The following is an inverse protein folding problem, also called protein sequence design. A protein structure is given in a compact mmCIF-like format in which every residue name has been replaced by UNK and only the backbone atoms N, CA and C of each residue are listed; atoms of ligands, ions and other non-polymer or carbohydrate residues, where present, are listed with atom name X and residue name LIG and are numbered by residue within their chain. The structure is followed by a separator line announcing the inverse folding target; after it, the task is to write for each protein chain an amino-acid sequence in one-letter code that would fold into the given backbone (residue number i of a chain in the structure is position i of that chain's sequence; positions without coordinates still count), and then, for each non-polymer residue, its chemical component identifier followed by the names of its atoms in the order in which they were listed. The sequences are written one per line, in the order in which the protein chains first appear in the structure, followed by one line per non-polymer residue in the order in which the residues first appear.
data_IF_625817510892
#
_entry.id   IF_625817510892
#
_cell.length_a   1.000
_cell.length_b   1.000
_cell.length_c   1.000
_cell.angle_alpha   90.00
_cell.angle_beta   90.00
_cell.angle_gamma   90.00
#
_symmetry.space_group_name_H-M   'P 1'
#
loop_
_entity.id
_entity.type
_entity.pdbx_description
1 polymer ?
#
# COMPACT_ATOMS: atom_id res chain seq x y z
N UNK A 1 79.24 -49.16 40.31
CA UNK A 1 78.82 -50.39 41.13
C UNK A 1 77.05 -50.23 40.99
N UNK A 2 76.63 -50.69 40.03
CA UNK A 2 74.53 -50.90 40.09
C UNK A 2 73.84 -49.63 39.57
N UNK A 3 73.51 -49.83 38.43
CA UNK A 3 72.33 -48.96 38.08
C UNK A 3 70.90 -49.61 38.75
N UNK A 4 69.78 -48.91 38.44
CA UNK A 4 68.79 -49.29 37.95
C UNK A 4 67.75 -48.83 36.98
N UNK A 5 67.06 -49.46 36.05
CA UNK A 5 66.23 -49.66 35.08
C UNK A 5 64.96 -48.48 35.41
N UNK A 6 64.73 -47.95 33.99
CA UNK A 6 64.18 -47.68 33.43
C UNK A 6 63.08 -47.68 33.59
N UNK A 7 61.16 -47.30 34.11
CA UNK A 7 59.89 -47.96 33.70
C UNK A 7 59.36 -46.64 32.57
N UNK A 8 58.34 -46.97 31.63
CA UNK A 8 57.76 -45.75 30.82
C UNK A 8 56.47 -46.18 30.99
N UNK A 9 55.73 -45.45 31.13
CA UNK A 9 54.52 -44.90 31.31
C UNK A 9 54.40 -44.18 30.36
N UNK A 10 53.31 -44.73 29.28
CA UNK A 10 52.67 -44.39 28.18
C UNK A 10 51.48 -43.26 28.82
N UNK A 11 51.37 -42.40 27.67
CA UNK A 11 49.87 -41.02 27.77
C UNK A 11 49.21 -41.86 27.05
N UNK A 12 47.85 -42.04 27.70
CA UNK A 12 46.75 -42.26 27.11
C UNK A 12 46.10 -41.17 26.65
N UNK A 13 45.65 -41.74 24.79
CA UNK A 13 44.76 -40.34 24.51
C UNK A 13 43.16 -40.60 25.06
N UNK A 14 42.48 -39.27 24.73
CA UNK A 14 41.52 -39.24 25.65
C UNK A 14 41.01 -37.29 25.29
N UNK A 15 39.73 -37.14 24.53
CA UNK A 15 39.64 -35.98 24.34
C UNK A 15 39.56 -34.27 23.94
N UNK A 16 39.34 -34.88 22.59
CA UNK A 16 39.45 -33.91 21.39
C UNK A 16 38.44 -34.17 20.47
N UNK A 17 36.58 -33.95 21.20
CA UNK A 17 35.73 -34.66 19.62
C UNK A 17 34.43 -34.00 20.45
N UNK A 18 34.56 -33.10 21.43
CA UNK A 18 33.22 -32.43 21.62
C UNK A 18 33.07 -30.34 21.40
N UNK A 19 34.04 -29.88 20.40
CA UNK A 19 33.78 -28.49 20.30
C UNK A 19 33.70 -27.68 19.21
N UNK A 20 33.32 -29.16 18.01
CA UNK A 20 33.06 -28.87 16.10
C UNK A 20 32.04 -28.49 15.94
N UNK A 21 30.95 -29.24 16.73
CA UNK A 21 29.57 -29.27 16.56
C UNK A 21 28.46 -28.21 16.92
N UNK A 22 29.10 -27.22 17.45
CA UNK A 22 28.00 -26.19 18.03
C UNK A 22 28.57 -24.52 17.25
N UNK A 23 29.36 -24.51 16.38
CA UNK A 23 29.51 -23.30 15.47
C UNK A 23 29.12 -23.33 14.51
N UNK A 24 28.50 -24.06 14.09
CA UNK A 24 27.61 -24.46 12.40
C UNK A 24 26.60 -24.53 12.56
N UNK A 25 25.53 -24.66 13.49
CA UNK A 25 23.93 -24.30 13.57
C UNK A 25 23.69 -22.84 14.02
N UNK A 26 24.55 -22.13 14.57
CA UNK A 26 24.52 -20.79 15.06
C UNK A 26 25.08 -19.93 13.59
N UNK A 27 26.14 -20.17 12.63
CA UNK A 27 25.73 -20.24 11.39
C UNK A 27 24.73 -19.89 10.34
N UNK A 28 24.03 -20.75 10.83
CA UNK A 28 23.07 -20.85 9.66
C UNK A 28 21.97 -20.51 9.76
N UNK A 29 21.48 -19.97 11.18
CA UNK A 29 20.30 -19.44 11.76
C UNK A 29 20.78 -17.48 11.24
N UNK A 30 21.98 -17.08 11.43
CA UNK A 30 22.05 -16.00 11.12
C UNK A 30 22.66 -15.23 9.36
N UNK A 31 22.65 -16.45 8.39
CA UNK A 31 22.27 -16.65 6.93
C UNK A 31 21.20 -16.39 6.52
N UNK A 32 20.53 -17.13 7.48
CA UNK A 32 18.95 -17.15 6.70
C UNK A 32 17.62 -15.69 6.76
N UNK A 33 18.31 -15.33 8.06
CA UNK A 33 18.11 -13.80 8.29
C UNK A 33 18.36 -13.00 7.54
N UNK A 34 19.63 -12.87 7.26
CA UNK A 34 20.82 -11.96 6.60
C UNK A 34 20.18 -11.64 5.35
N UNK A 35 19.45 -12.66 4.53
CA UNK A 35 19.14 -13.24 3.28
C UNK A 35 17.89 -12.74 3.22
N UNK A 36 16.50 -12.51 3.79
CA UNK A 36 15.30 -11.29 3.66
C UNK A 36 15.26 -10.06 3.89
N UNK A 37 16.26 -9.93 4.29
CA UNK A 37 16.56 -8.44 4.63
C UNK A 37 17.36 -7.42 3.08
N UNK A 38 17.74 -8.40 2.47
CA UNK A 38 18.87 -7.29 1.55
C UNK A 38 17.41 -7.10 0.18
N UNK A 39 16.67 -7.81 -0.31
CA UNK A 39 15.79 -7.38 -1.71
C UNK A 39 15.32 -5.84 -1.54
N UNK A 40 16.19 -5.15 -2.61
CA UNK A 40 15.66 -3.62 -2.64
C UNK A 40 14.41 -4.31 -3.98
N UNK A 41 13.57 -3.26 -4.33
CA UNK A 41 12.68 -3.50 -5.03
C UNK A 41 13.50 -3.04 -6.58
N UNK A 42 13.07 -3.88 -7.61
CA UNK A 42 13.60 -3.15 -8.84
C UNK A 42 12.39 -1.78 -9.57
N UNK A 43 12.99 -0.62 -9.67
CA UNK A 43 12.43 0.51 -10.07
C UNK A 43 12.41 0.45 -10.87
N UNK A 44 13.31 -0.46 -12.04
CA UNK A 44 13.10 -0.17 -13.75
C UNK A 44 12.07 -0.65 -14.10
N UNK A 45 10.74 -1.65 -13.50
CA UNK A 45 9.53 -2.16 -14.30
C UNK A 45 8.43 -2.25 -12.97
N UNK A 46 7.44 -2.42 -13.39
CA UNK A 46 6.30 -2.25 -13.06
C UNK A 46 5.95 -4.11 -12.54
N UNK A 47 6.30 -4.95 -13.54
CA UNK A 47 5.46 -6.00 -13.57
C UNK A 47 6.65 -7.20 -12.42
N UNK A 48 5.94 -7.74 -12.33
CA UNK A 48 6.04 -8.39 -10.94
C UNK A 48 6.16 -7.67 -9.50
N UNK A 49 5.68 -6.45 -9.50
CA UNK A 49 5.30 -6.06 -8.35
C UNK A 49 4.08 -6.16 -7.51
N UNK A 50 3.98 -6.07 -6.64
CA UNK A 50 2.73 -5.24 -5.53
C UNK A 50 3.13 -4.31 -4.97
N UNK A 51 2.56 -3.39 -5.44
CA UNK A 51 2.70 -1.93 -5.59
C UNK A 51 0.90 -1.62 -4.08
N UNK A 52 1.57 -0.64 -3.15
CA UNK A 52 0.02 -0.18 -2.31
C UNK A 52 -0.24 1.61 -2.60
N UNK A 53 -1.18 1.84 -2.95
CA UNK A 53 -1.88 2.93 -2.56
C UNK A 53 -1.72 3.22 -0.97
N UNK A 54 -0.97 4.50 -0.75
CA UNK A 54 -0.55 5.35 0.17
C UNK A 54 -1.04 6.94 0.36
N UNK A 55 -2.38 6.58 1.13
CA UNK A 55 -2.63 8.35 1.38
C UNK A 55 -1.85 9.44 1.70
N UNK A 56 -0.81 9.17 3.20
CA UNK A 56 -0.16 10.43 3.15
C UNK A 56 -1.15 10.98 4.24
N UNK A 57 -2.39 11.22 4.20
CA UNK A 57 -3.27 12.72 4.25
C UNK A 57 -3.56 12.90 6.00
N UNK A 58 -3.00 12.10 6.73
CA UNK A 58 -3.08 12.45 8.60
C UNK A 58 -2.82 13.05 9.38
N UNK A 59 -3.12 14.07 9.99
CA UNK A 59 -2.37 15.03 10.38
C UNK A 59 -3.42 14.58 11.60
N UNK A 60 -2.50 15.59 12.99
CA UNK A 60 -2.74 16.11 14.32
C UNK A 60 -2.54 17.33 14.70
N UNK A 61 -2.98 17.35 15.19
CA UNK A 61 -2.86 18.90 16.68
C UNK A 61 -1.49 18.97 16.68
N UNK A 62 -0.89 20.04 16.95
CA UNK A 62 1.01 20.04 16.78
C UNK A 62 1.22 19.36 15.80
N UNK A 63 1.41 18.82 14.88
CA UNK A 63 1.99 17.74 14.19
C UNK A 63 3.10 18.51 13.43
N UNK A 64 3.06 20.13 12.69
CA UNK A 64 3.36 21.42 12.37
C UNK A 64 2.79 21.31 10.95
N UNK A 65 1.54 20.54 10.40
CA UNK A 65 1.44 20.80 9.13
C UNK A 65 -0.17 21.83 9.27
N UNK A 66 -0.39 22.56 10.42
CA UNK A 66 -1.50 23.57 10.71
C UNK A 66 -3.11 22.83 10.21
N UNK A 67 -2.80 21.78 10.02
CA UNK A 67 -4.21 21.04 9.44
C UNK A 67 -5.33 20.42 10.51
N UNK A 68 -4.89 20.29 11.97
CA UNK A 68 -5.46 19.76 13.19
C UNK A 68 -5.54 18.20 12.62
N UNK A 69 -7.00 17.81 13.34
CA UNK A 69 -7.00 16.35 12.78
C UNK A 69 -7.46 15.90 11.87
N UNK A 70 -6.91 16.32 10.78
CA UNK A 70 -7.56 16.23 9.25
C UNK A 70 -7.28 14.59 9.15
N UNK A 71 -8.33 13.92 8.20
CA UNK A 71 -8.76 12.19 8.09
C UNK A 71 -9.22 11.67 9.69
N UNK A 72 -8.67 12.35 10.54
CA UNK A 72 -9.06 11.26 11.75
C UNK A 72 -10.16 11.50 12.07
N UNK A 73 -10.98 12.76 11.69
CA UNK A 73 -12.23 13.49 12.58
C UNK A 73 -13.30 13.53 11.16
N UNK A 74 -14.28 13.54 11.70
CA UNK A 74 -15.28 14.14 10.88
C UNK A 74 -15.62 15.69 11.05
N UNK A 75 -15.20 16.53 11.80
CA UNK A 75 -15.38 17.58 11.77
C UNK A 75 -14.38 18.13 12.58
N UNK A 76 -14.46 19.55 12.99
CA UNK A 76 -13.63 20.26 13.63
C UNK A 76 -13.25 19.54 15.08
N UNK A 77 -11.98 20.05 15.50
CA UNK A 77 -12.40 19.61 16.83
C UNK A 77 -11.21 18.20 17.12
N UNK A 78 -10.84 17.70 18.16
CA UNK A 78 -10.12 16.42 18.69
C UNK A 78 -10.56 15.58 18.35
N UNK A 79 -9.61 14.41 17.82
CA UNK A 79 -9.88 12.94 17.94
C UNK A 79 -10.71 12.67 19.28
N UNK A 80 -11.78 12.36 19.25
CA UNK A 80 -12.88 12.04 20.54
C UNK A 80 -13.69 10.70 20.11
N UNK A 81 -14.79 10.31 21.41
CA UNK A 81 -15.49 9.49 21.28
C UNK A 81 -16.59 10.64 20.95
N UNK A 82 -17.35 9.99 19.51
CA UNK A 82 -18.17 10.95 18.42
C UNK A 82 -18.09 11.41 16.97
N UNK A 83 -16.49 11.68 17.10
CA UNK A 83 -15.78 13.20 15.79
C UNK A 83 -14.87 12.13 15.57
N UNK A 84 -14.82 10.52 15.85
CA UNK A 84 -14.19 9.95 14.92
C UNK A 84 -14.33 9.77 13.60
N UNK A 85 -13.53 9.31 12.47
CA UNK A 85 -13.90 9.50 11.07
C UNK A 85 -13.46 7.94 10.88
N UNK A 86 -12.51 7.39 11.51
CA UNK A 86 -11.87 6.07 11.28
C UNK A 86 -12.68 4.59 11.56
N UNK A 87 -12.31 3.73 10.71
CA UNK A 87 -12.97 2.01 11.27
C UNK A 87 -12.17 1.49 11.72
N UNK A 88 -10.60 1.77 11.60
CA UNK A 88 -9.43 0.97 12.89
C UNK A 88 -8.80 1.74 12.96
N UNK A 89 -7.75 0.91 13.78
CA UNK A 89 -6.83 1.93 15.29
C UNK A 89 -5.38 1.46 14.67
N UNK A 90 -4.56 2.51 14.47
CA UNK A 90 -3.03 2.04 14.13
C UNK A 90 -2.80 1.56 14.97
N UNK A 91 -1.76 0.65 15.17
CA UNK A 91 -0.72 -0.10 15.86
C UNK A 91 0.47 0.93 15.84
N UNK A 92 0.29 1.75 16.98
CA UNK A 92 1.41 2.97 17.00
C UNK A 92 3.06 2.45 18.12
N UNK A 93 2.62 1.23 18.25
CA UNK A 93 3.96 0.65 19.72
C UNK A 93 5.86 0.74 19.18
N UNK A 94 5.16 0.73 17.77
CA UNK A 94 7.11 0.76 17.01
C UNK A 94 7.31 2.29 16.72
N UNK A 95 6.36 3.17 16.99
CA UNK A 95 7.28 4.32 16.86
C UNK A 95 7.43 5.32 18.24
N UNK A 96 8.28 6.26 18.05
CA UNK A 96 8.39 6.97 19.08
C UNK A 96 7.74 7.86 19.85
N UNK A 97 8.24 8.43 21.05
CA UNK A 97 7.19 8.89 21.86
C UNK A 97 7.00 10.53 21.19
N UNK A 98 7.64 11.12 20.49
CA UNK A 98 7.84 12.35 19.85
C UNK A 98 6.80 11.93 18.06
N UNK A 99 6.56 11.02 17.93
CA UNK A 99 6.05 10.33 16.78
C UNK A 99 4.71 10.48 16.62
N UNK A 100 3.92 9.97 18.38
CA UNK A 100 2.54 9.38 18.63
C UNK A 100 1.78 10.75 19.46
N UNK A 101 0.64 10.97 18.97
CA UNK A 101 -0.49 12.00 19.36
C UNK A 101 -1.40 11.47 20.30
N UNK A 102 -1.05 11.98 21.39
CA UNK A 102 -2.73 11.86 22.43
C UNK A 102 -3.87 11.78 21.41
N UNK A 103 -4.37 10.77 22.09
CA UNK A 103 -6.10 11.74 21.59
C UNK A 103 -7.20 11.75 22.96
N UNK A 104 -8.23 11.82 22.87
CA UNK A 104 -9.43 11.95 24.08
C UNK A 104 -10.02 10.38 24.09
N UNK A 105 -9.70 9.57 23.51
CA UNK A 105 -9.73 7.91 23.77
C UNK A 105 -8.90 7.39 24.86
N UNK A 106 -9.35 6.47 24.79
CA UNK A 106 -8.62 5.81 26.41
C UNK A 106 -9.00 4.26 25.72
N UNK A 107 -8.07 3.54 26.21
CA UNK A 107 -8.13 1.45 26.15
C UNK A 107 -8.64 1.71 27.26
N UNK A 108 -9.24 0.11 27.33
CA UNK A 108 -10.02 -0.88 28.15
C UNK A 108 -9.29 -0.66 29.72
N UNK A 109 -8.03 -0.82 29.97
CA UNK A 109 -7.06 -0.17 30.52
C UNK A 109 -7.01 1.26 31.70
N UNK A 110 -7.51 1.99 30.75
CA UNK A 110 -7.12 3.53 30.79
C UNK A 110 -6.29 4.84 30.11
N UNK A 111 -5.43 3.45 29.65
CA UNK A 111 -4.12 4.23 28.72
C UNK A 111 -5.08 5.35 27.81
N UNK A 112 -4.29 6.26 27.61
CA UNK A 112 -4.64 7.22 26.53
C UNK A 112 -3.68 5.94 25.63
N UNK A 113 -5.45 6.36 24.03
CA UNK A 113 -5.14 5.91 23.03
C UNK A 113 -4.23 7.26 21.86
N UNK A 114 -3.59 6.49 21.17
CA UNK A 114 -2.56 7.29 20.49
C UNK A 114 -2.97 7.21 19.22
N UNK A 115 -2.46 7.93 18.09
CA UNK A 115 -2.41 7.72 16.63
C UNK A 115 -1.16 8.53 16.14
N UNK A 116 -0.79 8.46 14.73
CA UNK A 116 0.46 8.95 14.48
C UNK A 116 0.01 10.42 13.27
N UNK A 117 0.99 11.16 13.01
CA UNK A 117 0.97 11.80 11.56
C UNK A 117 1.79 11.32 10.31
N UNK A 118 0.84 11.52 9.26
CA UNK A 118 1.77 11.39 7.86
C UNK A 118 2.77 12.80 7.84
N UNK A 119 2.57 13.74 8.38
CA UNK A 119 3.46 15.18 8.17
C UNK A 119 4.98 14.52 9.06
N UNK A 120 4.99 13.70 9.18
CA UNK A 120 6.48 12.96 10.34
C UNK A 120 7.18 11.93 9.67
N UNK A 121 8.11 12.38 9.56
CA UNK A 121 9.15 11.59 8.81
C UNK A 121 9.54 10.46 9.23
N UNK A 122 9.30 10.38 10.43
CA UNK A 122 9.68 9.13 11.21
C UNK A 122 8.60 7.87 10.74
N UNK A 123 7.45 8.37 10.88
CA UNK A 123 6.09 7.60 10.46
C UNK A 123 5.85 7.28 9.09
N UNK A 124 6.42 8.00 8.31
CA UNK A 124 6.69 7.40 6.54
C UNK A 124 7.96 6.85 6.49
N UNK A 125 8.89 6.59 7.50
CA UNK A 125 10.16 5.59 7.18
C UNK A 125 9.78 4.70 7.88
N UNK A 126 9.14 4.31 8.80
CA UNK A 126 8.42 3.46 9.67
C UNK A 126 7.66 2.69 8.52
N UNK A 127 6.63 3.24 8.08
CA UNK A 127 5.57 2.69 7.23
C UNK A 127 6.34 2.27 5.77
N UNK A 128 7.50 2.42 5.23
CA UNK A 128 8.45 2.02 3.99
C UNK A 128 9.65 0.93 4.62
N UNK A 129 9.85 0.98 5.86
CA UNK A 129 10.82 -0.13 6.94
C UNK A 129 9.85 -1.74 6.24
N UNK A 130 8.38 -1.97 7.44
CA UNK A 130 7.67 -2.37 7.08
C UNK A 130 7.09 -2.78 5.45
N UNK A 131 6.94 -1.98 4.52
CA UNK A 131 7.40 -2.63 2.94
C UNK A 131 7.88 -3.59 2.59
N UNK A 132 9.43 -2.83 3.49
CA UNK A 132 10.54 -3.57 2.92
C UNK A 132 10.70 -5.07 3.99
N UNK A 133 10.73 -4.91 4.99
CA UNK A 133 10.48 -6.12 5.66
C UNK A 133 9.28 -7.20 5.90
N UNK A 134 8.24 -6.86 4.95
CA UNK A 134 7.35 -8.33 4.44
C UNK A 134 7.15 -8.01 3.40
N UNK A 135 8.08 -7.37 2.50
CA UNK A 135 8.06 -7.68 1.06
C UNK A 135 7.03 -7.02 0.25
N UNK A 136 6.77 -6.45 0.46
CA UNK A 136 6.20 -5.01 -0.45
C UNK A 136 6.87 -4.43 -1.54
N UNK A 137 6.96 -4.30 -2.33
CA UNK A 137 7.24 -3.53 -2.97
C UNK A 137 7.55 -1.77 -3.45
N UNK A 138 6.40 -1.59 -2.86
CA UNK A 138 7.17 0.43 -2.94
C UNK A 138 5.16 0.57 -2.86
N UNK A 139 5.08 2.01 -3.05
CA UNK A 139 3.77 3.00 -2.99
C UNK A 139 3.26 3.65 -4.13
N UNK A 140 2.12 3.46 -4.34
CA UNK A 140 1.55 4.65 -5.50
C UNK A 140 1.21 5.83 -4.16
N UNK A 141 2.24 7.05 -4.14
CA UNK A 141 1.82 8.22 -3.05
C UNK A 141 0.82 8.90 -4.19
N UNK A 142 -0.41 8.89 -3.11
CA UNK A 142 -1.58 9.70 -3.86
C UNK A 142 -1.46 11.39 -3.38
N UNK A 143 -1.62 11.71 -4.57
CA UNK A 143 -2.15 13.77 -4.76
C UNK A 143 -3.37 14.32 -5.12
N UNK A 144 -4.06 14.42 -3.98
CA UNK A 144 -5.46 15.07 -4.59
C UNK A 144 -5.77 16.34 -5.50
N UNK A 145 -5.80 16.30 -6.37
CA UNK A 145 -6.02 17.43 -7.69
C UNK A 145 -6.90 18.13 -6.80
N UNK A 146 -7.56 18.30 -6.70
CA UNK A 146 -8.73 19.50 -5.59
C UNK A 146 -8.26 20.10 -4.43
N UNK A 147 -7.31 19.14 -4.34
CA UNK A 147 -6.51 20.16 -3.06
C UNK A 147 -4.53 21.33 -3.45
N UNK A 148 -4.77 21.40 -4.35
CA UNK A 148 -3.74 21.82 -5.42
C UNK A 148 -3.37 22.89 -4.95
N UNK A 149 -4.91 24.19 -4.73
CA UNK A 149 -4.89 25.14 -4.75
C UNK A 149 -4.87 25.85 -3.45
N UNK A 150 -4.77 24.87 -2.08
CA UNK A 150 -4.97 25.13 -0.50
C UNK A 150 -3.43 24.98 -0.15
N UNK A 151 -2.83 26.03 -0.02
CA UNK A 151 -1.47 26.04 0.35
C UNK A 151 -1.44 25.21 1.92
N UNK A 152 -2.28 24.91 2.23
CA UNK A 152 -2.31 23.65 3.39
C UNK A 152 -1.99 22.36 2.74
N UNK A 153 -2.85 22.19 2.01
CA UNK A 153 -2.76 20.40 1.59
C UNK A 153 -1.66 20.48 0.67
N UNK A 154 -1.21 21.30 -0.46
CA UNK A 154 -0.28 21.17 -1.28
C UNK A 154 0.98 21.19 -0.23
N UNK A 155 1.32 22.05 0.78
CA UNK A 155 2.21 21.87 1.71
C UNK A 155 2.52 20.50 2.37
N UNK A 156 0.91 19.80 2.52
CA UNK A 156 1.18 18.46 2.94
C UNK A 156 1.60 17.36 2.39
N UNK A 157 1.29 17.77 1.21
CA UNK A 157 1.46 16.84 -0.21
C UNK A 157 2.51 16.90 -0.65
N UNK A 158 3.65 17.89 -0.49
CA UNK A 158 4.78 17.87 -1.01
C UNK A 158 6.02 17.55 0.35
N UNK A 159 5.41 17.24 1.55
CA UNK A 159 6.26 17.20 2.30
C UNK A 159 6.17 15.69 2.90
N UNK A 160 5.02 15.09 2.54
CA UNK A 160 4.57 13.22 2.34
C UNK A 160 5.61 12.98 0.87
N UNK A 161 5.37 13.32 0.20
CA UNK A 161 6.29 13.46 -1.21
C UNK A 161 7.79 13.00 -1.09
N UNK A 162 8.30 14.12 -0.49
CA UNK A 162 9.35 14.06 -0.03
C UNK A 162 10.39 13.28 0.65
N UNK A 163 9.12 13.05 1.90
CA UNK A 163 9.85 12.08 2.99
C UNK A 163 9.30 10.91 2.19
N UNK A 164 8.12 10.36 1.19
CA UNK A 164 8.89 9.00 0.76
C UNK A 164 9.31 8.86 -0.23
N UNK A 165 9.80 10.02 -0.88
CA UNK A 165 11.36 10.27 -1.98
C UNK A 165 12.20 9.41 -1.25
N UNK A 166 12.77 10.16 0.06
CA UNK A 166 14.13 10.14 0.60
C UNK A 166 13.91 8.69 1.35
N UNK A 167 12.98 8.21 2.11
CA UNK A 167 12.64 6.85 2.64
C UNK A 167 12.85 5.59 1.79
N UNK A 168 12.01 6.05 0.36
CA UNK A 168 12.03 5.06 -0.51
C UNK A 168 13.40 4.00 -1.00
N UNK A 169 14.41 5.34 -1.01
CA UNK A 169 15.82 5.25 -1.50
C UNK A 169 16.83 4.56 -0.26
N UNK A 170 16.35 4.91 1.15
CA UNK A 170 17.18 4.22 2.29
C UNK A 170 16.59 2.65 2.27
N UNK A 171 15.23 2.38 2.11
CA UNK A 171 14.72 1.17 2.64
C UNK A 171 14.85 0.04 1.12
N UNK A 172 15.05 0.41 -0.06
CA UNK A 172 15.02 0.44 -1.63
C UNK A 172 13.70 -0.57 -1.55
N UNK A 173 12.69 0.76 -1.54
CA UNK A 173 10.99 0.50 -2.45
C UNK A 173 11.31 1.57 -3.13
N UNK A 174 9.88 1.38 -4.02
CA UNK A 174 9.23 2.03 -4.85
C UNK A 174 8.27 3.04 -4.55
N UNK A 175 8.55 4.27 -5.05
CA UNK A 175 7.55 4.92 -5.09
C UNK A 175 7.21 5.54 -6.72
N UNK A 176 6.11 5.85 -6.75
CA UNK A 176 5.37 6.65 -7.76
C UNK A 176 4.20 7.42 -7.13
N UNK A 177 4.33 8.89 -8.13
CA UNK A 177 2.99 9.90 -8.12
C UNK A 177 1.75 9.20 -8.72
N UNK A 178 0.68 9.43 -7.59
CA UNK A 178 -0.58 9.23 -7.97
C UNK A 178 -1.62 10.06 -8.20
N UNK A 179 -1.62 10.71 -9.07
CA UNK A 179 -2.94 12.37 -8.78
C UNK A 179 -4.27 11.43 -8.76
N UNK A 180 -5.13 12.17 -7.70
CA UNK A 180 -6.87 11.38 -7.65
C UNK A 180 -7.37 12.87 -8.03
N UNK A 181 -8.28 12.49 -9.05
CA UNK A 181 -9.26 13.57 -9.51
C UNK A 181 -10.43 13.85 -8.85
N UNK A 182 -10.67 12.85 -8.30
CA UNK A 182 -11.72 13.53 -6.73
C UNK A 182 -12.19 14.38 -6.67
N UNK A 183 -13.10 15.10 -6.66
CA UNK A 183 -13.37 16.49 -5.86
C UNK A 183 -12.90 17.80 -6.84
N UNK A 184 -12.16 17.19 -8.20
CA UNK A 184 -11.49 18.38 -8.98
C UNK A 184 -12.65 19.24 -9.98
N UNK A 185 -13.05 20.24 -9.97
CA UNK A 185 -13.72 21.30 -10.20
C UNK A 185 -13.30 21.56 -11.92
N UNK A 186 -14.64 21.77 -12.80
CA UNK A 186 -14.38 21.57 -13.83
C UNK A 186 -13.73 22.77 -14.40
N UNK A 187 -12.66 22.79 -15.44
CA UNK A 187 -11.89 23.13 -16.40
C UNK A 187 -10.35 23.48 -15.65
N UNK A 188 -10.16 22.21 -14.58
CA UNK A 188 -9.18 22.76 -13.77
C UNK A 188 -8.23 21.44 -13.83
N UNK A 189 -8.03 20.57 -14.84
CA UNK A 189 -7.08 19.69 -15.08
C UNK A 189 -5.72 19.87 -15.74
N UNK A 190 -5.31 21.24 -16.20
CA UNK A 190 -4.17 21.98 -16.30
C UNK A 190 -3.43 22.50 -14.84
N UNK A 191 -4.26 22.57 -13.47
CA UNK A 191 -3.78 22.60 -12.24
C UNK A 191 -2.71 21.31 -12.23
N UNK A 192 -3.22 20.21 -12.75
CA UNK A 192 -2.66 18.78 -12.62
C UNK A 192 -1.34 18.39 -13.22
N UNK A 193 -1.33 19.26 -14.51
CA UNK A 193 -0.38 19.42 -15.42
C UNK A 193 0.72 20.82 -14.98
N UNK A 194 0.39 21.59 -14.11
CA UNK A 194 1.73 22.30 -13.93
C UNK A 194 1.97 21.99 -12.21
N UNK A 195 1.52 21.42 -11.57
CA UNK A 195 2.15 20.77 -10.67
C UNK A 195 2.94 19.55 -11.01
N UNK A 196 2.71 18.81 -12.03
CA UNK A 196 3.94 17.71 -12.30
C UNK A 196 5.08 18.48 -13.12
N UNK A 197 4.57 19.46 -13.44
CA UNK A 197 6.28 20.39 -13.69
C UNK A 197 6.90 20.43 -12.94
N UNK A 198 6.16 21.54 -11.45
CA UNK A 198 6.83 21.37 -10.17
C UNK A 198 7.08 20.63 -9.66
N UNK A 199 6.64 19.19 -9.56
CA UNK A 199 7.07 18.29 -9.13
C UNK A 199 8.43 17.78 -10.24
N UNK A 200 8.77 17.74 -11.78
CA UNK A 200 9.73 17.36 -12.08
C UNK A 200 10.90 18.57 -12.16
N UNK A 201 10.22 19.45 -12.47
CA UNK A 201 11.68 21.14 -12.16
C UNK A 201 12.18 21.46 -11.07
N UNK A 202 11.30 21.33 -10.07
CA UNK A 202 11.78 22.00 -8.72
C UNK A 202 11.83 21.03 -7.89
N UNK A 203 11.20 19.60 -7.70
CA UNK A 203 11.59 18.93 -6.29
C UNK A 203 12.16 17.77 -6.83
N UNK A 204 12.61 17.36 -8.01
CA UNK A 204 13.39 16.55 -8.84
C UNK A 204 12.54 14.90 -9.03
N UNK A 205 11.44 14.50 -8.90
CA UNK A 205 10.42 13.70 -8.22
C UNK A 205 11.45 12.24 -8.89
N UNK A 206 11.05 12.41 -10.16
CA UNK A 206 11.61 11.66 -10.87
C UNK A 206 13.25 11.05 -11.51
N UNK A 207 14.25 12.14 -10.32
CA UNK A 207 15.39 11.84 -10.53
C UNK A 207 15.75 10.56 -9.54
N UNK A 208 14.73 10.43 -8.35
CA UNK A 208 15.34 9.24 -7.46
C UNK A 208 15.40 8.18 -8.36
N UNK A 209 16.21 7.58 -7.59
CA UNK A 209 16.53 5.91 -7.79
C UNK A 209 15.75 4.99 -7.26
N UNK A 210 14.66 5.80 -6.23
CA UNK A 210 13.74 4.75 -6.22
C UNK A 210 12.00 5.23 -6.69
N UNK A 211 12.30 6.03 -7.44
CA UNK A 211 11.53 6.37 -8.39
C UNK A 211 11.28 5.26 -9.51
N UNK A 212 9.62 4.60 -9.38
CA UNK A 212 9.58 3.85 -10.43
C UNK A 212 9.63 4.08 -11.73
N UNK A 213 9.83 2.80 -12.61
CA UNK A 213 9.73 3.36 -13.95
C UNK A 213 9.03 1.97 -14.62
N UNK A 214 8.48 2.50 -15.98
CA UNK A 214 7.93 1.40 -16.30
C UNK A 214 8.26 1.67 -18.10
N UNK A 215 8.14 0.32 -18.67
CA UNK A 215 8.53 -0.04 -20.73
C UNK A 215 10.11 1.90 -20.45
N UNK A 216 10.94 1.58 -19.74
CA UNK A 216 11.84 2.76 -19.73
C UNK A 216 12.05 3.82 -19.43
N UNK A 217 10.53 4.41 -18.63
CA UNK A 217 10.09 5.93 -18.93
C UNK A 217 9.64 6.09 -16.88
N UNK A 218 9.75 7.07 -16.63
CA UNK A 218 9.04 7.28 -15.27
C UNK A 218 7.66 6.86 -15.74
N UNK A 219 7.29 5.88 -14.29
CA UNK A 219 5.16 6.03 -14.31
C UNK A 219 5.08 7.22 -13.15
N UNK A 220 3.76 7.40 -13.95
CA UNK A 220 2.85 8.53 -13.38
C UNK A 220 1.38 7.88 -13.34
N UNK A 221 0.51 7.97 -11.98
CA UNK A 221 -0.64 7.23 -12.42
C UNK A 221 -1.62 8.15 -12.00
N UNK A 222 -2.76 8.48 -12.88
CA UNK A 222 -4.10 9.21 -12.34
C UNK A 222 -5.00 8.40 -12.19
N UNK A 223 -5.80 8.80 -11.00
CA UNK A 223 -6.88 7.95 -10.96
C UNK A 223 -8.11 8.61 -11.21
N UNK A 224 -9.32 8.55 -11.08
CA UNK A 224 -10.74 8.51 -11.56
C UNK A 224 -11.14 9.32 -13.20
N UNK A 225 -10.43 8.39 -14.34
CA UNK A 225 -10.71 8.43 -15.15
C UNK A 225 -11.87 7.46 -15.90
N UNK A 226 -12.81 7.98 -16.00
CA UNK A 226 -13.95 7.89 -16.60
C UNK A 226 -15.65 7.04 -15.88
N UNK A 227 -15.33 7.88 -14.58
CA UNK A 227 -16.31 7.49 -13.90
C UNK A 227 -17.41 8.22 -13.91
N UNK A 228 -18.78 7.37 -13.30
CA UNK A 228 -20.20 8.30 -13.60
C UNK A 228 -20.81 8.50 -12.71
N UNK A 229 -19.87 9.20 -11.92
CA UNK A 229 -20.46 9.76 -10.24
C UNK A 229 -20.23 11.45 -10.20
N UNK A 230 -20.98 11.88 -11.47
CA UNK A 230 -21.24 13.83 -11.55
C UNK A 230 -19.67 14.43 -11.47
N UNK A 231 -18.89 13.22 -12.04
CA UNK A 231 -17.32 14.22 -11.90
C UNK A 231 -17.66 15.70 -12.83
N UNK A 232 -16.59 16.78 -12.35
CA UNK A 232 -16.70 17.95 -12.89
C UNK A 232 -16.19 18.27 -14.41
N UNK A 233 -15.00 17.62 -14.89
CA UNK A 233 -13.99 17.31 -15.66
C UNK A 233 -14.65 16.48 -16.82
N UNK A 234 -13.78 16.57 -17.99
CA UNK A 234 -14.28 16.31 -19.16
C UNK A 234 -13.46 15.01 -19.54
N UNK A 235 -13.93 13.69 -20.71
CA UNK A 235 -13.09 13.03 -21.77
C UNK A 235 -12.06 13.53 -21.95
N UNK A 236 -12.24 15.11 -22.46
CA UNK A 236 -11.43 16.01 -22.91
C UNK A 236 -10.24 16.80 -22.73
N UNK A 237 -10.97 16.67 -21.34
CA UNK A 237 -9.87 17.13 -20.51
C UNK A 237 -9.05 16.12 -19.67
N UNK A 238 -9.53 14.85 -19.53
CA UNK A 238 -8.46 13.40 -19.44
C UNK A 238 -7.79 13.17 -20.53
N UNK A 239 -8.25 13.18 -21.86
CA UNK A 239 -7.11 13.00 -23.00
C UNK A 239 -5.80 13.86 -23.32
N UNK A 240 -6.36 15.78 -22.71
CA UNK A 240 -5.33 16.77 -22.62
C UNK A 240 -4.35 16.43 -21.78
N UNK A 241 -4.75 15.79 -20.28
CA UNK A 241 -4.45 15.00 -19.31
C UNK A 241 -3.31 13.90 -19.83
N UNK A 242 -3.51 12.64 -20.26
CA UNK A 242 -3.09 11.76 -20.69
C UNK A 242 -1.72 12.38 -21.98
N UNK A 243 -2.16 12.93 -22.85
CA UNK A 243 -1.28 13.54 -23.74
C UNK A 243 -0.44 14.19 -23.44
N UNK A 244 -0.81 15.43 -23.03
CA UNK A 244 0.38 16.04 -21.71
C UNK A 244 1.38 15.35 -21.18
N UNK A 245 1.34 14.02 -20.29
CA UNK A 245 2.25 13.23 -19.79
C UNK A 245 3.11 12.10 -20.47
N UNK A 246 2.26 11.92 -21.42
CA UNK A 246 2.95 10.87 -22.31
C UNK A 246 3.96 11.88 -23.20
N UNK A 247 3.79 13.08 -23.46
CA UNK A 247 4.94 13.88 -24.30
C UNK A 247 5.49 14.02 -23.31
N UNK A 248 5.29 14.36 -22.08
CA UNK A 248 6.85 14.65 -21.01
C UNK A 248 7.94 13.38 -20.90
N UNK A 249 7.25 12.37 -21.51
CA UNK A 249 7.82 11.42 -21.71
C UNK A 249 7.76 10.01 -20.48
N UNK A 250 6.47 10.91 -19.86
CA UNK A 250 5.98 9.58 -18.67
C UNK A 250 5.24 8.07 -19.61
N UNK A 251 5.54 7.21 -18.72
CA UNK A 251 4.49 6.17 -18.71
C UNK A 251 3.18 6.01 -17.82
N UNK A 252 2.49 5.71 -18.82
CA UNK A 252 0.78 6.82 -17.98
C UNK A 252 0.02 5.03 -17.46
N UNK A 253 -0.27 5.56 -16.15
CA UNK A 253 -1.52 4.04 -15.15
C UNK A 253 -2.80 5.07 -15.50
N UNK A 254 -3.49 4.40 -15.27
CA UNK A 254 -5.25 5.17 -15.63
C UNK A 254 -5.92 4.24 -14.50
N UNK A 255 -5.99 4.73 -13.39
CA UNK A 255 -7.47 4.36 -12.56
C UNK A 255 -8.57 4.54 -12.61
N UNK A 256 -9.33 3.25 -13.46
CA UNK A 256 -10.52 3.73 -13.73
C UNK A 256 -11.67 3.03 -13.30
N UNK A 257 -12.82 3.20 -13.60
CA UNK A 257 -14.38 2.29 -12.81
C UNK A 257 -14.15 0.77 -13.05
N UNK A 258 -15.00 -0.40 -12.10
CA UNK A 258 -14.82 -1.41 -12.91
C UNK A 258 -15.76 -1.47 -13.93
N UNK A 259 -16.58 -1.23 -14.15
CA UNK A 259 -17.35 -1.21 -15.52
C UNK A 259 -16.68 -0.24 -16.85
N UNK A 260 -15.34 -0.19 -16.98
CA UNK A 260 -14.43 0.44 -17.65
C UNK A 260 -14.86 -0.13 -19.08
N UNK A 261 -14.44 -1.26 -19.66
CA UNK A 261 -14.57 -1.82 -20.67
C UNK A 261 -16.15 -2.31 -21.31
N UNK A 262 -17.11 -1.90 -20.41
CA UNK A 262 -18.55 -2.26 -20.71
C UNK A 262 -19.13 -0.94 -20.97
N UNK A 263 -18.95 0.18 -20.92
CA UNK A 263 -19.61 1.49 -20.56
C UNK A 263 -20.55 1.38 -19.41
N UNK A 264 -20.96 0.98 -18.77
CA UNK A 264 -21.98 0.69 -17.77
C UNK A 264 -21.74 1.01 -16.46
N UNK A 265 -22.78 1.02 -15.46
CA UNK A 265 -22.86 1.16 -14.16
C UNK A 265 -22.24 2.11 -13.68
N UNK A 266 -20.85 2.05 -13.25
CA UNK A 266 -20.18 3.05 -12.63
C UNK A 266 -19.15 3.61 -13.41
N UNK A 267 -19.09 3.40 -14.67
CA UNK A 267 -18.76 3.97 -15.68
C UNK A 267 -19.21 4.88 -17.10
N UNK A 268 -18.66 5.60 -17.07
CA UNK A 268 -19.51 6.74 -17.99
C UNK A 268 -20.06 5.83 -19.60
N UNK A 269 -20.77 6.13 -19.99
CA UNK A 269 -21.61 5.29 -20.92
C UNK A 269 -21.20 5.83 -22.28
N UNK A 270 -19.61 6.45 -22.75
CA UNK A 270 -19.17 7.23 -23.98
C UNK A 270 -17.99 6.12 -24.52
N UNK A 271 -18.01 5.48 -25.42
CA UNK A 271 -17.08 4.96 -26.06
C UNK A 271 -15.95 5.96 -26.50
N UNK A 272 -15.87 7.49 -26.42
CA UNK A 272 -14.81 8.11 -26.18
C UNK A 272 -13.92 7.81 -24.80
N UNK A 273 -14.10 7.33 -23.76
CA UNK A 273 -13.69 6.51 -22.48
C UNK A 273 -12.96 5.77 -23.52
N UNK A 274 -12.97 4.61 -23.95
CA UNK A 274 -11.67 4.34 -24.65
C UNK A 274 -10.97 4.53 -25.41
N UNK A 275 -11.25 5.74 -26.48
CA UNK A 275 -10.10 6.51 -27.30
C UNK A 275 -9.31 7.36 -26.17
N UNK A 276 -9.66 7.34 -24.92
CA UNK A 276 -8.80 7.77 -23.94
C UNK A 276 -7.59 6.63 -23.84
N UNK A 277 -8.34 5.49 -22.81
CA UNK A 277 -8.21 4.64 -22.19
C UNK A 277 -6.27 3.95 -23.39
N UNK A 278 -6.85 3.96 -24.17
CA UNK A 278 -5.82 3.35 -25.42
C UNK A 278 -4.69 4.37 -25.40
N UNK A 279 -4.51 5.72 -24.94
CA UNK A 279 -3.28 6.31 -24.86
C UNK A 279 -2.54 6.43 -24.02
N UNK A 280 -3.09 5.69 -22.60
CA UNK A 280 -2.22 5.07 -21.56
C UNK A 280 -1.05 4.00 -22.00
N UNK A 281 -1.08 3.20 -20.36
CA UNK A 281 0.07 1.53 -20.81
C UNK A 281 -0.49 1.21 -19.97
N UNK A 282 -0.95 1.39 -18.85
CA UNK A 282 -1.44 0.72 -17.90
C UNK A 282 -3.00 1.02 -17.38
N UNK A 283 -4.06 0.26 -17.26
CA UNK A 283 -5.03 0.12 -16.67
C UNK A 283 -5.07 -0.72 -15.31
N UNK A 284 -6.08 0.16 -14.47
CA UNK A 284 -6.19 -0.17 -13.24
C UNK A 284 -7.47 -0.05 -12.47
N UNK A 285 -8.56 -0.90 -12.70
CA UNK A 285 -10.00 -0.28 -12.40
C UNK A 285 -9.91 -1.04 -10.66
N UNK A 286 -10.61 -0.02 -10.50
CA UNK A 286 -10.97 0.18 -8.73
C UNK A 286 -12.17 -0.73 -8.73
N UNK A 287 -12.04 -1.39 -7.65
CA UNK A 287 -12.55 -2.75 -7.42
C UNK A 287 -12.90 -2.46 -5.79
N UNK A 288 -12.89 -1.85 -5.25
CA UNK A 288 -13.18 -1.48 -3.51
C UNK A 288 -14.75 -1.71 -3.61
N UNK A 289 -15.08 -2.35 -2.69
CA UNK A 289 -16.53 -2.25 -2.68
C UNK A 289 -17.53 -3.29 -3.22
N UNK A 290 -16.63 -3.45 -4.43
CA UNK A 290 -17.34 -4.07 -5.56
C UNK A 290 -18.03 -5.79 -5.32
N UNK A 291 -17.24 -6.04 -4.35
CA UNK A 291 -17.72 -8.18 -3.88
C UNK A 291 -17.60 -7.86 -2.63
N UNK A 292 -18.09 -9.07 -1.81
CA UNK A 292 -17.41 -9.00 -0.42
C UNK A 292 -16.97 -10.67 -0.17
N UNK A 293 -16.90 -11.34 -0.79
CA UNK A 293 -16.46 -12.53 -0.41
C UNK A 293 -16.22 -13.69 -1.56
N UNK A 294 -15.77 -14.45 -1.20
CA UNK A 294 -15.00 -15.30 -1.98
C UNK A 294 -16.07 -15.74 -3.40
N UNK A 295 -17.42 -15.86 -3.10
CA UNK A 295 -17.83 -16.24 -4.49
C UNK A 295 -18.19 -15.10 -5.42
N UNK A 296 -17.87 -13.56 -4.66
CA UNK A 296 -17.90 -12.26 -5.20
C UNK A 296 -16.86 -12.24 -6.11
N UNK A 297 -15.42 -12.61 -5.39
CA UNK A 297 -14.03 -12.59 -6.14
C UNK A 297 -14.20 -14.10 -7.35
N UNK A 298 -14.78 -15.06 -7.34
CA UNK A 298 -14.93 -15.85 -8.39
C UNK A 298 -15.82 -15.03 -9.64
N UNK A 299 -16.91 -14.33 -9.35
CA UNK A 299 -17.79 -14.21 -10.32
C UNK A 299 -16.77 -12.60 -11.14
N UNK A 300 -16.03 -11.94 -10.31
CA UNK A 300 -15.35 -10.43 -10.64
C UNK A 300 -13.94 -11.44 -11.54
N UNK A 301 -13.50 -12.71 -11.18
CA UNK A 301 -12.58 -13.51 -11.94
C UNK A 301 -12.88 -13.60 -13.58
N UNK A 302 -14.23 -13.56 -13.39
CA UNK A 302 -14.75 -14.65 -14.79
C UNK A 302 -15.32 -13.48 -15.78
N UNK A 303 -15.87 -12.27 -14.90
CA UNK A 303 -16.46 -11.26 -15.49
C UNK A 303 -15.85 -10.34 -15.67
N UNK A 304 -14.68 -9.99 -15.51
CA UNK A 304 -14.08 -8.59 -15.49
C UNK A 304 -12.38 -8.95 -15.62
N UNK A 305 -12.09 -9.55 -14.56
CA UNK A 305 -10.69 -9.66 -14.61
C UNK A 305 -9.85 -10.66 -15.83
N UNK A 306 -10.82 -11.48 -16.53
CA UNK A 306 -9.98 -12.07 -17.33
C UNK A 306 -10.75 -11.27 -18.68
N UNK A 307 -11.54 -10.81 -18.57
CA UNK A 307 -12.10 -10.23 -20.12
C UNK A 307 -10.99 -8.91 -20.14
N UNK A 308 -11.04 -8.03 -19.12
CA UNK A 308 -10.20 -7.04 -19.01
C UNK A 308 -8.76 -7.03 -19.54
N UNK A 309 -7.82 -8.35 -19.00
CA UNK A 309 -6.50 -8.64 -19.41
C UNK A 309 -6.51 -8.91 -20.98
N UNK A 310 -7.86 -9.46 -21.03
CA UNK A 310 -7.33 -9.87 -22.80
C UNK A 310 -8.22 -8.94 -23.43
N UNK A 311 -8.94 -8.10 -22.88
CA UNK A 311 -8.65 -6.61 -23.30
C UNK A 311 -7.70 -5.14 -23.68
N UNK A 312 -6.81 -5.46 -22.71
CA UNK A 312 -5.46 -5.26 -22.43
C UNK A 312 -4.67 -5.31 -23.44
N UNK A 313 -4.66 -6.39 -22.97
CA UNK A 313 -3.80 -7.68 -24.02
C UNK A 313 -3.78 -6.87 -26.08
N UNK A 314 -4.97 -7.35 -26.16
CA UNK A 314 -5.38 -6.64 -27.55
C UNK A 314 -4.97 -5.12 -27.97
N UNK A 315 -5.23 -4.11 -26.76
CA UNK A 315 -5.07 -3.13 -27.03
C UNK A 315 -3.40 -2.61 -26.95
N UNK A 316 -2.67 -3.85 -26.34
CA UNK A 316 -0.79 -3.42 -26.28
C UNK A 316 -0.57 -2.45 -24.49
N UNK A 317 -1.80 -3.20 -23.98
CA UNK A 317 -1.99 -2.55 -22.70
C UNK A 317 -1.41 -3.01 -21.27
N UNK A 318 -1.06 -2.74 -20.54
CA UNK A 318 -0.87 -3.77 -18.91
C UNK A 318 -1.87 -3.56 -18.53
N UNK A 319 -2.29 -4.41 -17.39
CA UNK A 319 -3.30 -4.10 -16.54
C UNK A 319 -3.00 -4.58 -15.13
N UNK A 320 -3.30 -3.52 -14.07
CA UNK A 320 -2.94 -3.73 -12.37
C UNK A 320 -4.32 -4.08 -11.93
N UNK A 321 -4.51 -4.98 -11.72
CA UNK A 321 -5.83 -5.53 -10.80
C UNK A 321 -5.66 -5.24 -9.27
N UNK A 322 -6.65 -4.51 -8.81
CA UNK A 322 -7.12 -3.95 -7.39
C UNK A 322 -7.54 -5.08 -6.40
N UNK A 323 -7.03 -5.11 -5.42
CA UNK A 323 -7.17 -6.19 -4.37
C UNK A 323 -7.10 -5.20 -3.05
N UNK A 324 -8.02 -5.47 -2.26
CA UNK A 324 -8.34 -5.05 -1.05
C UNK A 324 -8.78 -6.06 0.49
N UNK A 325 -8.27 -5.66 1.47
CA UNK A 325 -8.21 -6.71 2.71
C UNK A 325 -10.14 -6.81 3.24
N UNK A 326 -10.57 -5.72 3.19
CA UNK A 326 -11.92 -5.16 3.71
C UNK A 326 -12.25 -3.80 3.39
N UNK A 327 -13.76 -4.08 3.65
CA UNK A 327 -14.14 -2.37 3.89
C UNK A 327 -15.46 -2.05 4.90
N UNK A 328 -14.87 -0.54 5.48
CA UNK A 328 -15.91 -0.12 6.64
C UNK A 328 -15.87 1.04 6.70
N UNK A 329 -17.12 1.57 6.28
CA UNK A 329 -17.71 3.45 6.27
C UNK A 329 -18.50 3.87 7.85
N UNK A 330 -18.49 3.32 8.53
CA UNK A 330 -19.37 2.72 9.64
C UNK A 330 -19.23 4.57 10.78
N UNK A 331 -18.13 4.82 10.95
CA UNK A 331 -17.54 6.00 11.94
C UNK A 331 -17.36 7.12 10.35
N UNK A 332 -17.30 6.79 9.16
CA UNK A 332 -17.41 8.11 8.67
C UNK A 332 -18.64 8.91 8.13
N UNK A 333 -19.67 7.74 7.52
CA UNK A 333 -20.66 8.14 6.75
C UNK A 333 -22.01 7.56 7.41
N UNK A 334 -21.53 6.49 8.79
CA UNK A 334 -22.87 5.57 9.12
C UNK A 334 -22.80 4.12 8.53
N UNK A 335 -23.94 3.61 9.12
CA UNK A 335 -24.26 1.63 8.48
C UNK A 335 -23.46 1.02 8.84
N UNK A 336 -23.31 -0.36 8.46
CA UNK A 336 -22.63 -1.47 9.35
C UNK A 336 -20.95 -1.07 9.64
N UNK A 337 -20.74 -1.49 10.82
CA UNK A 337 -18.86 -1.82 10.74
C UNK A 337 -19.01 -2.92 10.26
N UNK A 338 -17.31 -2.93 9.60
CA UNK A 338 -17.00 -4.17 8.80
C UNK A 338 -17.89 -4.53 7.69
N UNK A 339 -18.49 -3.58 7.23
CA UNK A 339 -19.57 -3.82 5.99
C UNK A 339 -18.86 -4.95 5.03
N UNK A 340 -17.57 -4.82 4.54
CA UNK A 340 -16.51 -6.28 4.10
C UNK A 340 -16.05 -6.87 4.88
N UNK A 341 -16.21 -7.79 5.21
CA UNK A 341 -15.61 -8.78 6.27
C UNK A 341 -13.95 -8.77 5.95
N UNK A 342 -13.10 -8.70 6.59
CA UNK A 342 -11.76 -9.61 6.20
C UNK A 342 -11.49 -10.52 6.60
N UNK A 343 -12.35 -11.55 7.13
CA UNK A 343 -12.40 -12.99 7.07
C UNK A 343 -11.10 -13.56 7.50
N UNK A 344 -10.25 -12.75 8.43
CA UNK A 344 -8.88 -13.36 8.76
C UNK A 344 -8.07 -13.55 7.40
N UNK A 345 -8.42 -12.46 6.83
CA UNK A 345 -7.30 -12.49 5.78
C UNK A 345 -7.69 -13.33 4.59
N UNK A 346 -8.86 -14.34 4.69
CA UNK A 346 -9.07 -15.05 3.48
C UNK A 346 -9.95 -14.36 2.10
N UNK A 347 -10.59 -13.29 2.73
CA UNK A 347 -10.73 -12.35 1.90
C UNK A 347 -9.67 -11.95 0.55
N UNK A 348 -8.72 -11.04 1.21
CA UNK A 348 -7.49 -10.63 0.52
C UNK A 348 -6.10 -11.80 -0.18
N UNK A 349 -6.52 -12.85 0.07
CA UNK A 349 -6.06 -13.82 0.10
C UNK A 349 -6.54 -14.36 -1.20
N UNK A 350 -7.72 -14.68 -1.62
CA UNK A 350 -8.69 -14.78 -2.39
C UNK A 350 -8.51 -14.12 -3.80
N UNK A 351 -8.57 -13.12 -3.53
CA UNK A 351 -7.71 -12.06 -4.91
C UNK A 351 -6.69 -12.05 -5.04
N UNK A 352 -5.53 -12.15 -4.27
CA UNK A 352 -4.18 -12.57 -4.80
C UNK A 352 -4.06 -13.93 -5.79
N UNK A 353 -5.05 -14.53 -5.41
CA UNK A 353 -5.28 -16.34 -6.09
C UNK A 353 -5.74 -16.18 -7.24
N UNK A 354 -7.00 -15.08 -7.33
CA UNK A 354 -7.59 -14.45 -8.36
C UNK A 354 -6.73 -14.16 -9.54
N UNK A 355 -6.34 -13.03 -9.07
CA UNK A 355 -5.49 -12.22 -10.28
C UNK A 355 -4.18 -12.72 -10.73
N UNK A 356 -3.49 -13.91 -10.09
CA UNK A 356 -1.92 -14.64 -10.34
C UNK A 356 -2.90 -15.56 -11.28
N UNK A 357 -3.96 -16.13 -11.19
CA UNK A 357 -4.33 -17.47 -11.80
C UNK A 357 -5.50 -17.18 -13.29
N UNK A 358 -6.04 -15.55 -13.12
CA UNK A 358 -5.99 -15.08 -14.41
C UNK A 358 -5.15 -14.55 -15.10
N UNK A 359 -3.97 -14.73 -14.64
CA UNK A 359 -2.36 -13.98 -15.52
C UNK A 359 -1.88 -12.72 -15.12
N UNK A 360 -2.66 -12.21 -14.01
CA UNK A 360 -2.05 -10.71 -13.77
C UNK A 360 -0.52 -10.83 -13.18
N UNK A 361 0.41 -9.92 -14.00
CA UNK A 361 1.97 -9.88 -13.53
C UNK A 361 1.91 -8.94 -12.32
N UNK A 362 1.32 -7.80 -12.63
CA UNK A 362 1.57 -7.34 -11.01
C UNK A 362 0.27 -6.45 -10.30
N UNK A 363 -0.08 -6.27 -9.25
CA UNK A 363 -1.01 -6.37 -8.25
C UNK A 363 -1.12 -4.77 -7.45
N UNK A 364 -2.35 -3.90 -7.41
CA UNK A 364 -2.23 -3.04 -6.63
C UNK A 364 -2.85 -3.00 -5.80
N UNK A 365 -2.63 -3.06 -3.77
CA UNK A 365 -3.21 -3.57 -3.12
C UNK A 365 -4.06 -1.96 -2.12
N UNK A 366 -5.13 -1.77 -2.37
CA UNK A 366 -5.53 -0.77 -1.98
C UNK A 366 -6.70 -1.16 -0.14
N UNK A 367 -5.90 -0.64 0.71
CA UNK A 367 -4.64 0.45 1.00
C UNK A 367 -3.53 0.33 1.63
N UNK A 368 -2.31 1.03 1.30
CA UNK A 368 -1.39 0.82 2.66
C UNK A 368 -2.19 1.25 4.00
N UNK A 369 -2.50 2.40 4.51
CA UNK A 369 -2.67 3.69 5.49
C UNK A 369 -3.98 4.04 5.81
N UNK A 370 -5.34 3.78 4.99
CA UNK A 370 -6.19 3.92 5.32
C UNK A 370 -6.60 3.23 5.71
N UNK A 371 -6.88 3.77 7.12
CA UNK A 371 -8.03 3.42 8.19
C UNK A 371 -9.39 3.88 8.07
N UNK A 372 -9.71 5.14 7.69
CA UNK A 372 -10.77 5.29 7.77
C UNK A 372 -12.15 4.95 6.54
N UNK A 373 -11.36 4.31 5.49
CA UNK A 373 -12.53 3.49 4.84
C UNK A 373 -12.07 2.09 5.56
N UNK A 374 -11.66 1.23 6.61
CA UNK A 374 -11.42 0.22 6.89
C UNK A 374 -10.36 -0.75 5.66
N UNK A 375 -9.78 -0.17 4.70
CA UNK A 375 -8.78 -0.92 4.08
C UNK A 375 -7.24 -1.43 4.52
N UNK A 376 -6.52 0.14 5.51
CA UNK A 376 -5.54 -0.60 5.64
C UNK A 376 -4.72 -1.62 5.50
N UNK A 377 -3.93 -2.33 5.49
CA UNK A 377 -2.63 -2.97 5.36
C UNK A 377 -1.92 -2.97 6.85
N UNK A 378 -1.48 -1.83 6.67
CA UNK A 378 -0.73 -1.16 7.90
C UNK A 378 -0.88 -2.50 9.05
N UNK A 379 0.13 -2.23 10.07
CA UNK A 379 -0.12 -2.47 11.24
C UNK A 379 -1.37 -2.02 11.67
N UNK A 380 -2.59 -2.41 12.36
CA UNK A 380 -3.77 -1.94 13.80
C UNK A 380 -3.66 -2.99 14.27
N UNK A 381 -4.08 -2.46 15.49
CA UNK A 381 -4.24 -3.08 16.79
C UNK A 381 -5.50 -3.78 16.58
N UNK A 382 -5.57 -4.71 17.46
CA UNK A 382 -6.95 -5.38 18.54
C UNK A 382 -7.03 -4.58 19.74
N UNK A 383 -5.98 -4.33 20.39
CA UNK A 383 -6.48 -3.83 21.75
C UNK A 383 -6.77 -2.03 21.13
N UNK A 384 -8.01 -1.83 21.07
CA UNK A 384 -8.76 -0.70 20.11
C UNK A 384 -9.06 0.31 21.65
N UNK A 385 -9.73 1.71 21.25
CA UNK A 385 -10.48 2.37 22.69
C UNK A 385 -11.59 2.03 22.60
N UNK A 386 -11.77 1.78 24.05
CA UNK A 386 -13.02 1.67 24.84
C UNK A 386 -13.98 2.50 24.66
N UNK A 387 -15.51 2.22 24.38
CA UNK A 387 -16.61 3.07 24.36
C UNK A 387 -17.57 2.93 23.66
N UNK A 388 -18.48 4.19 22.97
CA UNK A 388 -19.37 4.00 22.27
C UNK A 388 -19.03 3.90 21.10
N UNK A 389 -18.21 4.66 20.52
CA UNK A 389 -17.17 4.35 19.07
C UNK A 389 -16.81 3.18 18.91
N UNK A 390 -17.51 2.41 18.07
CA UNK A 390 -16.89 1.16 17.65
C UNK A 390 -15.96 1.11 16.72
N UNK A 391 -14.43 0.08 16.43
CA UNK A 391 -13.43 -0.09 15.68
C UNK A 391 -13.59 -1.52 15.14
N UNK A 392 -13.01 -1.62 13.59
CA UNK A 392 -13.47 -2.62 13.23
C UNK A 392 -11.61 -3.12 13.67
N UNK A 393 -11.26 -4.75 13.83
CA UNK A 393 -9.59 -5.40 14.52
C UNK A 393 -9.04 -6.50 13.51
N UNK A 394 -8.70 -6.50 13.83
CA UNK A 394 -7.71 -7.70 12.63
C UNK A 394 -8.20 -8.89 13.32
N UNK A 395 -9.21 -9.47 14.09
CA UNK A 395 -10.23 -10.57 14.48
C UNK A 395 -9.20 -10.98 15.29
N UNK A 396 -8.41 -10.56 16.05
CA UNK A 396 -7.47 -11.18 16.96
C UNK A 396 -6.15 -11.88 15.82
N UNK A 397 -5.88 -11.70 15.07
CA UNK A 397 -4.94 -12.01 14.30
C UNK A 397 -3.49 -10.62 15.08
N UNK A 398 -2.39 -10.94 14.31
CA UNK A 398 -0.60 -10.23 14.48
C UNK A 398 -1.71 -8.41 14.25
N UNK A 399 -0.59 -7.90 14.77
CA UNK A 399 -0.95 -6.21 13.59
C UNK A 399 -0.50 -6.11 12.61
N UNK A 400 0.55 -7.13 12.72
CA UNK A 400 1.57 -6.76 11.16
C UNK A 400 0.74 -8.23 10.25
N UNK A 401 -0.45 -8.84 10.51
CA UNK A 401 -0.62 -10.09 9.84
C UNK A 401 -1.10 -9.77 8.12
N UNK A 402 -1.63 -8.58 7.98
CA UNK A 402 -1.99 -8.56 6.80
C UNK A 402 -1.05 -8.11 5.83
N UNK A 403 0.36 -7.21 6.61
CA UNK A 403 1.76 -7.02 5.98
C UNK A 403 2.31 -8.80 5.58
N UNK A 404 2.20 -9.38 6.45
CA UNK A 404 2.95 -10.49 6.24
C UNK A 404 1.98 -11.30 5.18
N UNK A 405 0.87 -11.28 4.70
CA UNK A 405 -0.46 -11.72 3.70
C UNK A 405 -0.30 -11.45 2.57
N UNK A 406 0.25 -10.20 2.12
CA UNK A 406 0.61 -9.12 0.99
C UNK A 406 2.25 -9.50 0.47
N UNK A 407 2.86 -9.62 1.68
CA UNK A 407 4.49 -10.02 1.45
C UNK A 407 3.99 -11.89 0.53
N UNK A 408 3.38 -12.58 1.28
CA UNK A 408 3.13 -13.85 0.59
C UNK A 408 2.30 -13.59 -0.75
N UNK A 409 1.48 -12.60 -0.91
CA UNK A 409 0.62 -12.56 -2.41
C UNK A 409 1.98 -12.01 -3.22
N UNK A 410 2.86 -11.01 -2.86
CA UNK A 410 4.58 -10.73 -3.67
C UNK A 410 4.83 -11.82 -4.47
N UNK A 411 5.10 -12.91 -3.29
CA UNK A 411 6.24 -14.13 -3.55
C UNK A 411 5.04 -15.04 -4.53
N UNK A 412 3.79 -15.24 -4.25
CA UNK A 412 3.00 -15.86 -5.75
C UNK A 412 2.66 -15.40 -6.69
N UNK A 413 2.59 -13.90 -6.92
CA UNK A 413 2.58 -12.96 -8.14
C UNK A 413 3.92 -13.94 -8.76
N UNK A 414 5.25 -13.67 -8.22
CA UNK A 414 5.97 -13.87 -9.12
C UNK A 414 6.40 -15.14 -9.04
N UNK A 415 6.13 -16.28 -8.34
CA UNK A 415 6.19 -17.81 -8.74
C UNK A 415 7.00 -18.17 -7.78
N UNK A 416 7.14 -17.47 -6.80
CA UNK A 416 8.57 -17.91 -5.95
C UNK A 416 7.85 -19.17 -4.63
N UNK A 417 6.46 -18.72 -4.90
CA UNK A 417 5.75 -20.07 -3.98
C UNK A 417 4.43 -20.43 -4.78
N UNK A 418 3.80 -21.56 -4.93
CA UNK A 418 2.67 -21.73 -5.72
C UNK A 418 1.20 -21.43 -5.32
N UNK A 419 0.41 -21.28 -6.03
CA UNK A 419 -0.77 -20.94 -6.12
C UNK A 419 -1.71 -21.90 -5.34
N UNK A 420 -2.43 -21.38 -4.00
CA UNK A 420 -3.17 -22.07 -2.70
C UNK A 420 -4.26 -21.11 -2.70
N UNK A 421 -5.39 -22.10 -2.20
CA UNK A 421 -6.60 -22.02 -2.13
C UNK A 421 -6.47 -21.61 -0.30
N UNK A 422 -5.66 -22.09 0.44
CA UNK A 422 -5.41 -21.83 2.11
C UNK A 422 -4.19 -20.76 1.75
N UNK A 423 -4.48 -19.54 3.39
CA UNK A 423 -3.25 -19.02 3.90
C UNK A 423 -1.83 -20.08 3.91
N UNK A 424 -1.09 -19.64 3.63
CA UNK A 424 0.32 -20.71 4.05
C UNK A 424 0.78 -19.75 5.02
N UNK A 425 -0.22 -19.26 5.96
CA UNK A 425 0.39 -18.36 7.45
C UNK A 425 -0.12 -19.26 8.30
N UNK A 426 0.25 -19.37 9.76
CA UNK A 426 0.07 -19.70 11.09
C UNK A 426 -1.03 -18.52 11.28
N UNK A 427 -2.17 -19.29 11.79
CA UNK A 427 -3.58 -18.30 12.19
C UNK A 427 -3.09 -18.00 13.97
N UNK A 428 -1.92 -17.82 14.26
CA UNK A 428 -1.85 -17.82 15.79
C UNK A 428 -0.91 -16.12 16.04
#
# INVERSE_FOLDING_TARGET
MNTPRRNAVTPGIFGCVGFIFLLSLESFLVCHSALAAERRADTTILTGKVMCGYQGWFNCEGDGAGRGWNHWTKGRGSLAPGNAKIDLWPDVSELGPDERFATEFRHADGRVAEVFSSFKKEAVLRHFEWMRDYGIDGAFVQRFASGLRDPKSLRQNNTVLAHCREVAERSGRAFVVMYDLSGLGANRIREVMDDWRSLRTELHVTDSPGYLRHRGKPLVAVWGIGFSDDRKYTLAECRELVEFLKKDGCTVMLGVPTHWRELKNDALADPALHDVLKLADVISPWTVGRYRDAAGVARHEEKFLKPDLAWCAQAKLDYLPVVFPGFSWANMHGGPLDAIPRRKGEFLWSQFTAAKRAGAEMIYVAMFDEVDEGTAIFKCTNDVPAGETKFVTYESLPSDFYLRLTGLGSKMLRGEIPITKKIPLPKK
#
